data_IF_237640947963
#
_entry.id   IF_237640947963
#
_cell.length_a   1.000
_cell.length_b   1.000
_cell.length_c   1.000
_cell.angle_alpha   90.00
_cell.angle_beta   90.00
_cell.angle_gamma   90.00
#
_symmetry.space_group_name_H-M   'P 1'
#
loop_
_entity.id
_entity.type
_entity.pdbx_description
1 polymer ?
#
# COMPACT_ATOMS: atom_id res chain seq x y z
N UNK A 1 15.39 14.46 11.94
CA UNK A 1 16.29 13.90 11.31
C UNK A 1 16.24 13.11 10.00
N UNK A 2 16.69 12.61 8.96
CA UNK A 2 17.23 11.32 8.34
C UNK A 2 18.07 10.82 8.68
N UNK A 3 18.41 9.59 8.96
CA UNK A 3 19.31 9.30 9.39
C UNK A 3 19.37 7.51 8.04
N UNK A 4 20.82 7.23 8.11
CA UNK A 4 20.91 5.75 7.10
C UNK A 4 20.17 5.09 8.36
N UNK A 5 19.44 3.90 6.96
CA UNK A 5 18.38 3.03 7.77
C UNK A 5 18.40 1.79 6.35
N UNK A 6 18.36 0.36 7.33
CA UNK A 6 18.07 -0.71 6.49
C UNK A 6 16.47 -1.34 6.64
N UNK A 7 15.81 -1.56 6.15
CA UNK A 7 14.31 -2.47 6.14
C UNK A 7 14.95 -3.50 5.56
N UNK A 8 14.59 -4.66 6.26
CA UNK A 8 14.69 -5.69 5.90
C UNK A 8 13.94 -6.89 6.39
N UNK A 9 13.52 -8.03 5.29
CA UNK A 9 13.03 -8.49 5.47
C UNK A 9 11.42 -8.23 4.81
N UNK A 10 11.03 -7.08 4.21
CA UNK A 10 9.93 -6.73 3.78
C UNK A 10 9.58 -7.08 2.26
N UNK A 11 8.22 -7.58 2.21
CA UNK A 11 7.48 -7.91 1.12
C UNK A 11 7.57 -7.14 0.07
N UNK A 12 7.43 -8.08 -1.56
CA UNK A 12 6.98 -7.24 -2.40
C UNK A 12 5.77 -6.70 -2.60
N UNK A 13 4.85 -6.53 -1.67
CA UNK A 13 3.93 -5.68 -2.13
C UNK A 13 4.11 -4.54 -1.21
N UNK A 14 4.73 -4.67 -0.49
CA UNK A 14 5.19 -3.34 0.88
C UNK A 14 6.08 -2.38 -0.30
N UNK A 15 6.99 -3.18 -0.79
CA UNK A 15 8.04 -2.61 -1.89
C UNK A 15 7.24 -1.56 -2.81
N UNK A 16 6.23 -2.63 -3.70
CA UNK A 16 5.58 -2.07 -4.39
C UNK A 16 4.65 -0.62 -3.86
N UNK A 17 4.51 -1.13 -2.82
CA UNK A 17 3.28 0.30 -1.64
C UNK A 17 4.69 1.62 -1.90
N UNK A 18 5.85 1.50 -1.53
CA UNK A 18 6.85 2.07 -1.87
C UNK A 18 7.30 2.88 -3.00
N UNK A 19 7.09 2.05 -3.99
CA UNK A 19 7.34 2.48 -5.51
C UNK A 19 5.97 3.44 -5.58
N UNK A 20 5.08 3.59 -5.30
CA UNK A 20 3.49 4.17 -5.44
C UNK A 20 3.77 5.45 -4.23
N UNK A 21 4.39 5.27 -3.51
CA UNK A 21 4.83 6.77 -2.81
C UNK A 21 6.38 7.15 -3.24
N UNK A 22 6.52 7.17 -3.85
CA UNK A 22 8.14 7.21 -4.36
C UNK A 22 7.03 8.34 -5.58
N UNK A 23 6.66 7.91 -6.37
CA UNK A 23 5.47 8.83 -7.54
C UNK A 23 4.68 9.75 -6.58
N UNK A 24 3.73 9.40 -5.92
CA UNK A 24 3.34 10.52 -5.57
C UNK A 24 3.90 11.55 -4.57
N UNK A 25 5.25 11.35 -3.81
CA UNK A 25 6.20 12.53 -3.37
C UNK A 25 7.09 12.97 -4.24
N UNK A 26 7.09 12.95 -5.42
CA UNK A 26 7.87 13.89 -6.40
C UNK A 26 6.89 13.61 -7.57
N UNK A 27 6.23 13.45 -8.08
CA UNK A 27 5.52 14.00 -9.28
C UNK A 27 4.93 15.50 -9.61
N UNK A 28 4.34 15.88 -8.32
CA UNK A 28 3.72 17.21 -8.83
C UNK A 28 4.63 18.45 -7.98
N UNK A 29 4.89 17.52 -6.66
CA UNK A 29 5.80 17.99 -5.79
C UNK A 29 6.31 17.23 -5.35
N UNK A 30 8.19 17.70 -4.84
CA UNK A 30 8.98 16.87 -4.43
C UNK A 30 8.75 16.88 -2.95
N UNK A 31 8.66 15.89 -2.01
CA UNK A 31 8.50 15.89 -0.60
C UNK A 31 10.14 15.46 -0.15
N UNK A 32 10.80 17.17 0.14
CA UNK A 32 11.89 16.98 0.64
C UNK A 32 12.28 15.86 1.17
N UNK A 33 11.77 15.58 2.64
CA UNK A 33 11.30 15.59 4.00
C UNK A 33 11.50 13.42 3.43
N UNK A 34 10.58 13.39 2.86
CA UNK A 34 10.59 11.90 1.68
C UNK A 34 11.53 11.42 1.33
N UNK A 35 12.02 12.33 0.08
CA UNK A 35 13.12 11.72 -0.26
C UNK A 35 14.49 11.61 0.10
N UNK A 36 15.26 12.61 1.26
CA UNK A 36 16.04 12.23 2.20
C UNK A 36 16.15 11.22 2.49
N UNK A 37 14.85 10.48 3.29
CA UNK A 37 14.66 9.46 4.10
C UNK A 37 14.64 8.20 3.03
N UNK A 38 13.93 8.66 1.75
CA UNK A 38 14.08 6.97 0.81
C UNK A 38 15.48 7.11 0.63
N UNK A 39 16.17 7.92 0.08
CA UNK A 39 17.55 7.59 -0.38
C UNK A 39 18.62 7.24 0.82
N UNK A 40 18.11 7.10 1.99
CA UNK A 40 19.00 6.90 3.35
C UNK A 40 18.33 5.30 3.56
N UNK A 41 17.49 4.73 2.96
CA UNK A 41 16.98 3.28 2.96
C UNK A 41 17.72 2.64 2.45
N UNK A 42 18.36 1.45 3.05
CA UNK A 42 19.19 0.16 2.14
C UNK A 42 17.43 -0.96 2.43
N UNK A 43 17.37 -1.39 1.17
CA UNK A 43 15.82 -2.40 1.00
C UNK A 43 16.43 -3.36 0.80
N UNK A 44 16.60 -4.26 1.96
CA UNK A 44 16.46 -6.01 1.74
C UNK A 44 14.80 -6.44 2.13
N UNK A 45 14.45 -7.00 0.55
CA UNK A 45 13.18 -7.95 0.53
C UNK A 45 13.27 -9.20 0.59
N UNK A 46 11.98 -10.01 1.17
CA UNK A 46 11.83 -11.27 1.08
C UNK A 46 10.74 -11.51 0.99
N UNK A 47 10.65 -12.46 0.72
CA UNK A 47 8.93 -13.08 -0.12
C UNK A 47 8.51 -14.01 1.30
N UNK A 48 7.61 -13.40 2.20
CA UNK A 48 6.65 -14.33 3.26
C UNK A 48 5.50 -14.84 2.85
N UNK A 49 5.01 -15.73 3.68
CA UNK A 49 3.38 -16.73 3.80
C UNK A 49 2.37 -15.67 3.65
N UNK A 50 1.65 -15.60 2.19
CA UNK A 50 0.60 -14.83 2.36
C UNK A 50 -0.62 -15.11 3.32
N UNK A 51 -1.28 -13.56 4.30
CA UNK A 51 -1.94 -13.91 4.77
C UNK A 51 -3.57 -14.12 3.81
N UNK A 52 -4.41 -15.31 4.89
CA UNK A 52 -5.94 -15.35 4.27
C UNK A 52 -6.99 -13.91 3.18
N UNK A 53 -6.26 -12.93 4.16
CA UNK A 53 -7.21 -11.41 3.43
C UNK A 53 -5.92 -10.70 2.82
N UNK A 54 -4.85 -11.51 1.92
CA UNK A 54 -3.81 -10.92 0.51
C UNK A 54 -4.47 -11.05 -0.46
N UNK A 55 -4.70 -10.27 -1.21
CA UNK A 55 -4.77 -10.34 -2.26
C UNK A 55 -4.19 -9.70 -3.51
N UNK A 56 -2.59 -9.44 -3.38
CA UNK A 56 -1.77 -8.83 -4.03
C UNK A 56 -1.62 -9.21 -5.73
N UNK A 57 -1.95 -10.80 -5.99
CA UNK A 57 -1.94 -11.03 -7.36
C UNK A 57 -2.94 -10.38 -7.70
N UNK A 58 -3.69 -10.33 -7.59
CA UNK A 58 -5.02 -9.40 -8.36
C UNK A 58 -5.12 -8.17 -8.45
N UNK A 59 -3.79 -7.61 -7.86
CA UNK A 59 -3.66 -6.05 -8.19
C UNK A 59 -2.17 -6.04 -8.72
N UNK A 60 -1.99 -7.12 -9.17
CA UNK A 60 -0.18 -7.19 -9.87
C UNK A 60 0.83 -6.86 -9.04
N UNK A 61 0.94 -6.93 -7.31
CA UNK A 61 1.57 -6.74 -6.42
C UNK A 61 2.37 -7.54 -5.40
N UNK A 62 2.25 -9.03 -5.94
CA UNK A 62 2.74 -10.23 -5.47
C UNK A 62 4.14 -10.14 -5.61
N UNK A 63 4.61 -9.59 -6.69
CA UNK A 63 6.61 -9.47 -7.21
C UNK A 63 6.93 -7.94 -7.55
N UNK A 64 8.10 -7.67 -6.87
CA UNK A 64 8.43 -6.63 -6.93
C UNK A 64 9.49 -6.63 -8.02
N UNK A 65 9.53 -6.30 -9.02
CA UNK A 65 10.27 -5.69 -9.71
C UNK A 65 11.46 -4.69 -9.69
N UNK A 66 11.16 -3.66 -8.99
CA UNK A 66 11.90 -2.71 -8.71
C UNK A 66 11.98 -2.21 -6.75
N UNK A 67 12.42 -1.23 -6.63
CA UNK A 67 12.13 -0.09 -5.47
C UNK A 67 13.12 -1.17 -4.06
N UNK A 68 13.64 -1.85 -4.26
CA UNK A 68 15.12 -3.28 -3.43
C UNK A 68 16.19 -2.68 -3.83
N UNK A 69 17.04 -2.78 -3.22
CA UNK A 69 18.13 -3.03 -3.27
C UNK A 69 18.71 -4.71 -3.25
N UNK A 70 18.17 -5.48 -2.48
CA UNK A 70 18.47 -7.20 -2.71
C UNK A 70 17.00 -7.68 -2.60
N UNK A 71 16.90 -8.62 -2.93
CA UNK A 71 15.11 -9.43 -2.76
C UNK A 71 15.87 -10.79 -2.85
N UNK A 72 15.13 -11.42 -1.58
CA UNK A 72 15.56 -12.97 -0.83
C UNK A 72 14.25 -13.96 -1.52
N UNK A 73 14.67 -14.75 -2.04
CA UNK A 73 13.51 -16.15 -1.97
C UNK A 73 14.11 -17.24 -1.59
N UNK A 74 13.60 -17.35 -0.25
CA UNK A 74 14.29 -18.91 0.63
C UNK A 74 13.74 -20.22 -0.15
N UNK A 75 14.54 -20.85 -0.63
CA UNK A 75 14.68 -22.21 -1.64
C UNK A 75 15.11 -23.40 -0.21
N UNK A 76 14.99 -24.24 -0.71
CA UNK A 76 14.96 -25.25 0.47
C UNK A 76 16.43 -25.51 1.14
N UNK A 77 17.54 -25.37 0.89
CA UNK A 77 18.66 -25.09 1.69
C UNK A 77 19.65 -24.15 1.39
N UNK A 78 19.24 -22.79 0.35
CA UNK A 78 19.79 -21.88 -0.27
C UNK A 78 19.07 -20.81 -0.34
N UNK A 79 19.19 -19.16 -0.73
CA UNK A 79 18.41 -17.51 -1.25
C UNK A 79 18.68 -18.26 -2.63
N UNK A 80 17.58 -18.02 -3.69
CA UNK A 80 18.03 -17.19 -4.85
C UNK A 80 17.80 -15.52 -3.98
N UNK A 81 19.40 -14.93 -5.02
CA UNK A 81 19.05 -13.84 -4.66
C UNK A 81 18.73 -12.24 -5.83
N UNK A 82 17.76 -11.33 -5.61
CA UNK A 82 17.99 -10.47 -7.14
C UNK A 82 18.45 -9.43 -6.43
N UNK A 83 19.82 -8.75 -7.22
CA UNK A 83 20.33 -7.73 -6.82
C UNK A 83 19.68 -6.70 -8.18
N UNK A 84 19.49 -5.85 -7.10
CA UNK A 84 18.85 -4.18 -8.43
C UNK A 84 19.57 -3.25 -7.96
N UNK A 85 20.59 -3.13 -7.24
CA UNK A 85 21.51 -1.81 -7.10
C UNK A 85 23.17 -1.93 -6.57
N UNK A 86 23.90 -1.00 -7.49
CA UNK A 86 25.27 -1.06 -7.03
C UNK A 86 25.32 -1.32 -5.37
N UNK A 87 24.65 -0.62 -4.86
CA UNK A 87 24.92 -0.84 -3.24
C UNK A 87 24.32 -2.34 -2.46
N UNK A 88 23.49 -3.11 -2.91
CA UNK A 88 22.88 -4.51 -3.41
C UNK A 88 24.23 -5.33 -3.41
N UNK A 89 25.22 -5.01 -4.83
CA UNK A 89 26.08 -6.03 -5.40
C UNK A 89 27.01 -5.69 -4.07
N UNK A 90 27.33 -4.93 -3.57
CA UNK A 90 28.89 -4.52 -2.92
C UNK A 90 28.50 -5.16 -1.67
N UNK A 91 27.47 -5.22 -0.78
CA UNK A 91 27.10 -6.18 0.07
C UNK A 91 26.97 -7.70 -0.10
N UNK A 92 26.16 -7.72 -0.98
CA UNK A 92 26.17 -9.76 -1.45
C UNK A 92 27.99 -9.77 -1.44
N UNK A 93 28.69 -9.39 -2.21
CA UNK A 93 30.06 -9.82 -3.00
C UNK A 93 30.59 -9.80 -1.05
N UNK A 94 30.82 -8.64 -0.54
CA UNK A 94 31.85 -8.75 0.94
C UNK A 94 31.37 -8.96 1.91
N UNK A 95 29.76 -9.77 2.29
CA UNK A 95 29.52 -10.46 3.39
C UNK A 95 28.36 -11.87 2.67
N UNK A 96 28.31 -11.95 1.84
CA UNK A 96 27.89 -13.54 1.42
C UNK A 96 28.78 -14.44 0.43
N UNK A 97 28.45 -15.44 0.47
CA UNK A 97 29.22 -16.60 -0.29
C UNK A 97 27.71 -16.85 -1.58
N UNK A 98 28.23 -16.17 -2.95
CA UNK A 98 27.31 -16.41 -3.64
C UNK A 98 27.64 -17.15 -4.97
N UNK A 99 26.92 -17.93 -6.10
CA UNK A 99 27.34 -17.98 -7.16
C UNK A 99 26.19 -17.37 -7.91
N UNK A 100 27.04 -17.79 -9.37
CA UNK A 100 25.79 -17.42 -10.64
C UNK A 100 24.80 -17.98 -10.29
N UNK A 101 23.84 -17.92 -11.20
CA UNK A 101 22.28 -18.83 -11.32
C UNK A 101 22.05 -19.84 -12.51
N UNK A 102 22.33 -20.77 -12.39
CA UNK A 102 22.00 -21.93 -13.81
C UNK A 102 20.73 -21.52 -13.80
N UNK A 103 20.35 -22.29 -15.38
CA UNK A 103 18.89 -22.67 -15.65
C UNK A 103 18.30 -23.72 -14.76
N UNK A 104 18.80 -24.72 -14.20
CA UNK A 104 18.32 -25.20 -12.99
C UNK A 104 17.95 -24.76 -11.78
N UNK A 105 18.13 -23.40 -11.59
CA UNK A 105 18.09 -22.47 -10.23
C UNK A 105 16.89 -21.53 -11.01
N UNK A 106 16.52 -21.19 -11.81
CA UNK A 106 15.56 -20.39 -12.92
C UNK A 106 14.48 -21.31 -12.67
N UNK A 107 14.64 -22.55 -13.04
CA UNK A 107 13.13 -23.53 -12.85
C UNK A 107 13.10 -23.94 -11.87
N UNK A 108 13.63 -24.04 -10.34
CA UNK A 108 13.43 -24.51 -9.19
C UNK A 108 12.39 -22.48 -9.16
N UNK A 109 13.54 -21.59 -9.03
CA UNK A 109 12.44 -20.27 -8.72
C UNK A 109 11.37 -20.42 -9.18
N UNK A 110 11.20 -20.78 -10.37
CA UNK A 110 9.76 -20.75 -11.25
C UNK A 110 8.53 -21.42 -10.90
N UNK A 111 9.38 -22.67 -10.21
CA UNK A 111 8.20 -23.44 -9.43
C UNK A 111 7.72 -22.85 -8.44
N UNK A 112 9.01 -22.60 -7.27
CA UNK A 112 8.58 -21.87 -6.02
C UNK A 112 7.29 -20.46 -6.78
N UNK A 113 7.74 -19.99 -7.06
CA UNK A 113 7.07 -18.87 -7.85
C UNK A 113 5.45 -19.01 -8.10
N UNK A 114 5.08 -20.34 -9.42
CA UNK A 114 3.71 -20.84 -8.72
C UNK A 114 3.48 -21.70 -8.10
N UNK A 115 3.93 -22.23 -7.00
CA UNK A 115 3.74 -22.44 -6.19
C UNK A 115 3.15 -21.89 -4.92
N UNK A 116 3.60 -20.41 -4.82
CA UNK A 116 3.50 -19.11 -4.29
C UNK A 116 1.85 -18.68 -4.54
N UNK A 117 2.23 -18.10 -5.45
CA UNK A 117 1.09 -17.86 -6.32
C UNK A 117 -0.39 -18.31 -5.86
N UNK A 118 -0.69 -19.90 -6.08
CA UNK A 118 -1.27 -20.94 -5.25
C UNK A 118 -1.75 -20.83 -4.15
N UNK A 119 -0.76 -20.12 -3.21
CA UNK A 119 -1.21 -19.76 -1.78
C UNK A 119 -2.07 -18.75 -1.45
N UNK A 120 -2.79 -17.86 -2.35
CA UNK A 120 -3.04 -16.73 -2.08
C UNK A 120 -4.70 -17.12 -2.57
N UNK A 121 -5.58 -16.90 -1.44
CA UNK A 121 -7.02 -17.52 -1.14
C UNK A 121 -8.18 -16.37 -1.90
N UNK A 122 -8.01 -15.29 -1.99
CA UNK A 122 -8.82 -14.19 -1.89
C UNK A 122 -8.55 -13.89 -3.62
N UNK A 123 -9.53 -13.69 -4.35
CA UNK A 123 -9.14 -13.18 -5.47
C UNK A 123 -10.33 -11.62 -5.88
N UNK A 124 -10.03 -11.01 -6.82
CA UNK A 124 -10.38 -9.67 -6.76
C UNK A 124 -10.94 -9.58 -8.16
N UNK A 125 -11.93 -8.84 -8.61
CA UNK A 125 -12.58 -8.86 -9.79
C UNK A 125 -12.25 -7.34 -10.18
N UNK A 126 -11.23 -6.80 -10.24
CA UNK A 126 -10.49 -5.57 -10.75
C UNK A 126 -10.72 -4.59 -12.18
N UNK A 127 -10.04 -5.47 -12.69
CA UNK A 127 -10.63 -5.13 -14.02
C UNK A 127 -11.51 -4.50 -14.57
N UNK A 128 -12.65 -4.43 -14.15
CA UNK A 128 -14.08 -3.85 -14.58
C UNK A 128 -13.93 -2.76 -13.56
N UNK A 129 -13.25 -2.50 -12.55
CA UNK A 129 -13.70 -1.77 -11.32
C UNK A 129 -13.86 -0.25 -11.47
N UNK A 130 -13.12 0.27 -12.62
CA UNK A 130 -13.18 1.60 -13.25
C UNK A 130 -14.49 1.97 -13.59
N UNK A 131 -15.05 1.09 -14.24
CA UNK A 131 -16.18 1.76 -15.23
C UNK A 131 -17.31 1.26 -14.22
N UNK A 132 -17.20 0.34 -13.43
CA UNK A 132 -18.24 -0.42 -12.40
C UNK A 132 -18.86 1.13 -11.76
N UNK A 133 -17.12 1.48 -10.80
CA UNK A 133 -17.59 2.24 -9.76
C UNK A 133 -18.43 3.57 -10.14
N UNK A 134 -17.86 4.22 -11.35
CA UNK A 134 -18.76 5.59 -11.98
C UNK A 134 -19.97 4.95 -12.15
N UNK A 135 -20.50 3.72 -12.81
CA UNK A 135 -22.08 3.70 -12.64
C UNK A 135 -22.82 3.22 -11.25
N UNK A 136 -21.99 3.37 -10.22
CA UNK A 136 -22.86 3.07 -9.09
C UNK A 136 -22.48 4.29 -8.32
N UNK A 137 -21.95 5.16 -8.61
CA UNK A 137 -21.38 6.12 -7.67
C UNK A 137 -22.23 6.97 -6.90
N UNK A 138 -23.44 7.20 -7.95
CA UNK A 138 -24.55 8.14 -7.13
C UNK A 138 -25.58 6.80 -6.83
N UNK A 139 -25.41 5.94 -6.29
CA UNK A 139 -26.02 4.99 -5.77
C UNK A 139 -26.30 5.15 -4.15
N UNK A 140 -26.63 6.09 -3.45
CA UNK A 140 -26.64 6.15 -2.08
C UNK A 140 -26.96 4.63 -0.91
N UNK A 141 -28.13 3.64 -2.03
CA UNK A 141 -28.25 2.96 -0.93
C UNK A 141 -27.33 1.87 -0.96
N UNK A 142 -26.95 1.59 -1.57
CA UNK A 142 -25.20 0.96 -2.32
C UNK A 142 -24.25 0.95 -0.81
N UNK A 143 -23.81 2.31 -1.05
CA UNK A 143 -22.87 2.87 -0.15
C UNK A 143 -23.28 3.11 1.27
N UNK A 144 -24.29 3.18 1.63
CA UNK A 144 -25.09 3.90 3.07
C UNK A 144 -24.93 2.14 3.49
N UNK A 145 -25.14 0.83 2.92
CA UNK A 145 -24.78 -0.30 2.54
C UNK A 145 -23.84 -1.15 3.03
N UNK A 146 -22.84 -0.51 2.38
CA UNK A 146 -21.34 -1.00 2.21
C UNK A 146 -20.88 -0.66 3.61
N UNK A 147 -20.92 0.98 3.73
CA UNK A 147 -20.41 2.06 5.06
C UNK A 147 -21.13 1.55 5.79
N UNK A 148 -22.10 1.08 6.18
CA UNK A 148 -23.16 0.41 7.80
C UNK A 148 -22.81 0.33 8.28
N UNK A 149 -21.48 -0.62 8.80
CA UNK A 149 -20.74 -1.10 10.29
C UNK A 149 -19.55 -0.27 10.79
N UNK A 150 -18.95 0.57 9.46
CA UNK A 150 -17.92 1.59 9.53
C UNK A 150 -17.83 2.58 10.42
N UNK A 151 -16.80 2.47 11.30
CA UNK A 151 -16.76 3.42 12.38
C UNK A 151 -16.04 4.36 12.43
N UNK A 152 -15.61 4.63 11.12
CA UNK A 152 -14.40 6.09 10.44
C UNK A 152 -13.42 5.82 11.71
N UNK A 153 -12.74 4.88 12.22
CA UNK A 153 -11.96 5.07 12.96
C UNK A 153 -10.52 4.94 11.93
N UNK A 154 -10.41 4.91 11.34
CA UNK A 154 -9.09 4.76 10.00
C UNK A 154 -8.12 4.27 10.26
N UNK A 155 -8.15 3.04 11.25
CA UNK A 155 -7.19 1.87 11.33
C UNK A 155 -7.04 1.65 9.93
N UNK A 156 -7.94 1.13 9.10
CA UNK A 156 -7.52 0.67 7.62
C UNK A 156 -6.64 1.24 7.08
N UNK A 157 -6.47 2.85 7.56
CA UNK A 157 -5.54 3.84 6.66
C UNK A 157 -4.00 3.69 6.84
N UNK A 158 -3.96 3.46 8.32
CA UNK A 158 -2.86 3.65 9.61
C UNK A 158 -2.04 2.64 8.88
N UNK A 159 -2.31 1.12 8.56
CA UNK A 159 -1.73 -0.01 8.16
C UNK A 159 -1.65 0.00 6.70
N UNK A 160 -1.90 0.68 5.93
CA UNK A 160 -1.45 0.80 4.39
C UNK A 160 -0.40 1.35 4.16
N UNK A 161 0.38 0.25 3.10
CA UNK A 161 1.84 0.84 2.97
C UNK A 161 1.63 1.96 1.87
N UNK A 162 0.10 2.32 1.22
CA UNK A 162 0.13 3.70 -0.38
C UNK A 162 -0.76 4.56 0.12
N UNK A 163 -1.35 4.71 1.82
CA UNK A 163 -1.94 5.55 2.43
C UNK A 163 -0.86 6.91 2.79
N UNK A 164 -0.85 7.86 2.49
CA UNK A 164 -0.03 9.16 2.56
C UNK A 164 -0.77 10.43 3.29
N UNK A 165 -1.62 10.33 3.67
CA UNK A 165 -2.66 11.38 4.14
C UNK A 165 -1.90 12.11 5.75
N UNK A 166 -1.68 12.94 6.42
CA UNK A 166 -1.21 13.43 6.94
C UNK A 166 -1.81 14.53 7.49
N UNK A 167 -1.71 15.28 8.44
CA UNK A 167 -1.78 16.56 9.01
C UNK A 167 -0.67 17.18 10.10
N UNK A 168 -0.90 18.80 9.72
CA UNK A 168 0.03 19.43 10.23
C UNK A 168 0.15 20.11 11.12
N UNK A 169 0.95 20.16 12.48
CA UNK A 169 0.05 20.01 13.88
C UNK A 169 1.33 20.82 14.33
N UNK A 170 1.13 22.69 15.03
CA UNK A 170 1.94 23.17 15.64
C UNK A 170 1.68 23.40 17.01
N UNK A 171 2.73 22.80 17.74
CA UNK A 171 2.97 22.86 18.76
C UNK A 171 3.97 23.81 19.50
N UNK A 172 2.91 24.66 19.86
CA UNK A 172 4.12 25.81 20.88
C UNK A 172 4.60 25.58 21.87
N UNK A 173 5.09 25.94 22.81
CA UNK A 173 5.54 26.02 23.79
C UNK A 173 5.09 26.64 25.05
N UNK A 174 4.96 26.44 26.03
CA UNK A 174 4.28 26.94 27.24
C UNK A 174 4.93 28.33 27.56
N UNK A 175 5.82 28.63 26.91
CA UNK A 175 6.62 29.72 27.06
C UNK A 175 6.14 31.33 25.96
N UNK A 176 5.12 30.38 24.84
CA UNK A 176 4.76 31.45 23.68
C UNK A 176 6.09 32.06 23.15
N UNK A 177 7.25 31.63 22.98
CA UNK A 177 8.32 31.87 22.48
C UNK A 177 8.86 31.11 21.04
N UNK A 178 8.68 29.76 21.21
CA UNK A 178 9.12 28.21 20.28
C UNK A 178 7.88 27.56 20.15
N UNK A 179 7.88 27.14 19.15
CA UNK A 179 7.15 25.87 18.90
C UNK A 179 7.90 24.61 17.55
N UNK A 180 6.95 23.64 17.76
CA UNK A 180 7.74 22.76 16.61
C UNK A 180 6.40 22.48 16.15
N UNK A 181 6.50 22.86 14.43
CA UNK A 181 5.92 21.92 13.56
C UNK A 181 5.84 20.38 13.10
N UNK A 182 4.97 19.52 13.19
CA UNK A 182 4.93 18.21 13.30
C UNK A 182 4.03 17.91 12.54
N UNK A 183 4.63 16.69 11.31
CA UNK A 183 3.26 16.18 10.28
C UNK A 183 3.01 14.64 11.14
N UNK A 184 2.07 14.71 11.96
CA UNK A 184 1.20 13.35 12.01
C UNK A 184 0.32 12.84 11.43
N UNK A 185 0.24 11.21 11.41
CA UNK A 185 -0.79 10.32 10.01
C UNK A 185 -2.46 11.23 10.43
N UNK A 186 -2.56 10.89 9.49
CA UNK A 186 -4.19 11.00 9.17
C UNK A 186 -4.72 10.47 8.28
N UNK A 187 -5.76 10.43 8.33
CA UNK A 187 -6.82 9.47 7.70
C UNK A 187 -7.85 10.36 6.70
N UNK A 188 -8.51 9.87 5.25
CA UNK A 188 -9.64 10.44 5.21
C UNK A 188 -11.20 9.72 5.44
N UNK A 189 -10.71 8.51 6.38
CA UNK A 189 -11.82 7.73 7.16
C UNK A 189 -12.29 8.91 8.24
N UNK A 190 -11.07 9.61 9.19
CA UNK A 190 -11.94 10.29 10.37
C UNK A 190 -12.40 11.33 9.78
N UNK A 191 -13.57 11.85 10.62
CA UNK A 191 -14.12 13.01 9.89
C UNK A 191 -13.53 14.15 10.56
N UNK A 192 -12.65 14.27 11.16
CA UNK A 192 -11.98 15.56 11.03
C UNK A 192 -10.86 15.83 10.00
N UNK A 193 -11.21 14.82 9.11
CA UNK A 193 -9.84 15.13 8.13
C UNK A 193 -10.41 16.32 7.44
N UNK A 194 -11.76 15.76 7.31
CA UNK A 194 -12.60 16.70 6.24
C UNK A 194 -12.96 17.93 7.12
N UNK A 195 -12.89 18.25 8.02
CA UNK A 195 -13.36 19.48 8.39
C UNK A 195 -12.57 20.70 8.10
N UNK A 196 -12.87 21.95 7.82
CA UNK A 196 -12.79 22.80 7.25
C UNK A 196 -12.74 24.42 8.83
N UNK A 197 -12.50 25.22 8.15
CA UNK A 197 -12.76 26.59 8.81
C UNK A 197 -14.31 27.05 8.87
N UNK A 198 -15.07 27.26 9.85
CA UNK A 198 -16.35 27.80 10.04
C UNK A 198 -17.01 26.53 10.39
N UNK A 199 -16.80 25.29 10.95
CA UNK A 199 -17.11 23.93 10.97
C UNK A 199 -18.07 23.47 10.05
N UNK A 200 -17.53 23.49 8.49
CA UNK A 200 -17.72 22.65 7.05
C UNK A 200 -17.28 21.40 7.74
N UNK A 201 -17.78 20.27 6.49
CA UNK A 201 -16.99 19.30 6.60
C UNK A 201 -17.09 18.94 5.11
N UNK A 202 -16.68 18.48 4.15
CA UNK A 202 -16.47 17.76 3.00
C UNK A 202 -17.09 16.56 2.86
N UNK A 203 -16.92 15.94 3.99
CA UNK A 203 -17.41 14.15 3.38
C UNK A 203 -18.10 14.09 5.29
N UNK A 204 -18.61 14.40 5.80
CA UNK A 204 -19.63 14.56 6.66
C UNK A 204 -20.32 13.15 7.21
N UNK A 205 -20.45 12.35 6.16
CA UNK A 205 -21.38 10.77 6.90
C UNK A 205 -19.73 10.02 6.22
N UNK A 206 -19.99 8.69 7.19
CA UNK A 206 -19.14 7.77 6.71
C UNK A 206 -19.20 6.80 5.33
N UNK A 207 -20.05 6.75 4.76
CA UNK A 207 -20.24 6.60 3.32
C UNK A 207 -19.80 6.97 2.34
N UNK A 208 -19.58 8.45 2.66
CA UNK A 208 -19.07 9.33 1.45
C UNK A 208 -17.57 9.44 2.00
N UNK A 209 -16.98 9.33 3.31
CA UNK A 209 -15.47 8.64 3.14
C UNK A 209 -15.32 7.22 2.72
N UNK A 210 -15.93 6.16 2.99
CA UNK A 210 -15.61 5.12 2.15
C UNK A 210 -15.34 4.88 1.26
N UNK A 211 -16.83 5.74 0.65
CA UNK A 211 -16.63 6.00 -1.21
C UNK A 211 -15.10 6.50 -1.62
N UNK A 212 -14.77 8.07 -0.95
CA UNK A 212 -13.66 8.60 -1.27
C UNK A 212 -12.60 7.61 -1.47
N UNK A 213 -12.32 6.33 0.29
CA UNK A 213 -11.73 5.65 0.18
C UNK A 213 -11.40 4.61 -1.29
N UNK A 214 -12.07 4.33 -1.41
CA UNK A 214 -12.18 3.23 -2.70
C UNK A 214 -12.09 4.01 -4.14
N UNK A 215 -12.43 5.54 -4.27
CA UNK A 215 -12.23 6.12 -5.59
C UNK A 215 -10.53 6.74 -5.54
N UNK A 216 -10.34 6.82 -4.08
CA UNK A 216 -8.40 7.45 -4.15
C UNK A 216 -7.80 5.89 -4.44
N UNK A 217 -8.16 4.66 -3.78
CA UNK A 217 -7.34 3.71 -3.78
C UNK A 217 -7.61 2.71 -5.18
N UNK A 218 -8.23 3.07 -6.06
CA UNK A 218 -8.79 2.16 -7.06
C UNK A 218 -9.20 2.43 -8.08
N UNK A 219 -9.40 4.06 -8.31
CA UNK A 219 -8.96 5.20 -9.44
C UNK A 219 -8.83 5.85 -9.59
N UNK A 220 -8.52 7.28 -9.29
CA UNK A 220 -8.09 8.30 -8.99
C UNK A 220 -5.99 8.12 -9.27
N UNK A 221 -5.27 7.04 -9.03
CA UNK A 221 -4.24 6.98 -8.79
C UNK A 221 -4.24 5.97 -10.62
N UNK A 222 -4.96 5.30 -10.95
CA UNK A 222 -5.11 4.65 -12.35
C UNK A 222 -4.96 5.74 -13.33
N UNK A 223 -5.50 6.97 -13.31
CA UNK A 223 -5.97 7.93 -14.11
C UNK A 223 -3.98 8.85 -14.41
N UNK A 224 -3.86 8.98 -12.68
CA UNK A 224 -2.83 9.99 -13.20
C UNK A 224 -1.71 9.20 -13.17
N UNK A 225 -1.38 8.03 -12.71
CA UNK A 225 0.37 6.75 -12.77
C UNK A 225 0.25 5.86 -13.61
N UNK A 226 -1.32 5.25 -14.27
CA UNK A 226 -1.15 4.20 -14.70
C UNK A 226 -1.19 3.04 -13.55
N UNK A 227 -1.40 2.95 -12.26
CA UNK A 227 -1.25 2.13 -11.22
C UNK A 227 -2.55 2.30 -9.90
N UNK A 228 -2.72 1.48 -9.67
CA UNK A 228 -4.06 1.66 -8.30
C UNK A 228 -2.64 2.28 -6.91
N UNK A 229 -3.69 2.70 -6.23
CA UNK A 229 -2.54 3.29 -5.06
C UNK A 229 -3.22 2.03 -4.00
N UNK A 230 -3.43 0.66 -4.44
CA UNK A 230 -3.81 -0.44 -3.81
C UNK A 230 -2.78 -1.77 -3.95
N UNK A 231 -1.99 -1.79 -3.16
CA UNK A 231 -1.25 -3.40 -3.49
C UNK A 231 -1.77 -4.37 -3.08
N UNK A 232 -2.87 -4.81 -2.40
CA UNK A 232 -3.64 -5.88 -2.22
C UNK A 232 -3.49 -6.67 -1.06
N UNK A 233 -2.09 -6.02 -0.02
CA UNK A 233 -1.84 -6.39 1.21
C UNK A 233 -2.81 -7.19 2.84
N UNK A 234 -3.82 -7.19 1.71
CA UNK A 234 -4.90 -7.34 3.10
C UNK A 234 -4.91 -6.60 4.65
N UNK A 235 -3.80 -6.21 5.60
CA UNK A 235 -3.65 -5.70 6.23
C UNK A 235 -5.18 -4.57 6.77
N UNK A 236 -5.31 -4.08 5.48
CA UNK A 236 -6.83 -3.24 5.78
C UNK A 236 -8.02 -3.30 6.45
N UNK A 237 -8.33 -4.72 6.04
CA UNK A 237 -8.94 -6.02 6.19
C UNK A 237 -9.00 -6.28 8.01
N UNK A 238 -7.67 -7.20 8.22
CA UNK A 238 -7.29 -7.51 9.56
C UNK A 238 -7.19 -6.47 10.29
N UNK A 239 -7.03 -5.31 10.25
CA UNK A 239 -6.83 -4.64 11.25
C UNK A 239 -8.42 -3.94 11.60
N UNK A 240 -9.57 -4.28 10.63
CA UNK A 240 -10.98 -3.57 10.80
C UNK A 240 -11.63 -4.37 11.67
N UNK A 241 -11.96 -3.49 12.75
CA UNK A 241 -12.63 -4.15 14.08
C UNK A 241 -14.50 -4.38 13.59
N UNK A 242 -14.52 -3.89 12.51
CA UNK A 242 -16.13 -4.01 12.05
C UNK A 242 -15.98 -5.00 10.55
N UNK A 243 -14.81 -5.58 10.49
CA UNK A 243 -14.78 -6.79 9.31
C UNK A 243 -15.21 -6.11 7.95
N UNK A 244 -15.01 -4.83 7.67
CA UNK A 244 -15.22 -4.36 6.24
C UNK A 244 -13.99 -4.76 5.63
N UNK A 245 -14.47 -5.57 4.58
CA UNK A 245 -13.34 -6.40 3.31
C UNK A 245 -13.86 -5.93 1.98
N UNK A 246 -12.32 -5.06 1.59
CA UNK A 246 -12.26 -3.90 0.61
C UNK A 246 -12.52 -5.07 -0.95
N UNK A 247 -11.49 -6.49 -0.57
CA UNK A 247 -11.94 -6.84 -1.76
C UNK A 247 -13.34 -7.59 -2.16
N UNK A 248 -14.20 -8.29 -1.23
CA UNK A 248 -15.71 -8.32 -0.84
C UNK A 248 -16.71 -7.27 -1.70
N UNK A 249 -16.15 -5.84 -1.04
CA UNK A 249 -16.69 -4.48 -1.60
C UNK A 249 -16.20 -4.39 -3.18
N UNK A 250 -15.29 -4.48 -3.85
CA UNK A 250 -14.96 -4.36 -4.96
C UNK A 250 -15.63 -5.46 -5.97
N UNK A 251 -15.91 -6.87 -5.72
CA UNK A 251 -16.82 -7.65 -5.88
C UNK A 251 -18.28 -7.34 -5.88
N UNK A 252 -18.47 -6.66 -4.89
CA UNK A 252 -19.62 -6.34 -4.74
C UNK A 252 -20.58 -5.02 -5.74
N UNK A 253 -19.46 -4.20 -5.74
CA UNK A 253 -19.80 -3.17 -7.00
C UNK A 253 -19.79 -3.51 -8.15
N UNK A 254 -18.94 -4.83 -8.62
CA UNK A 254 -19.15 -5.33 -9.97
C UNK A 254 -20.81 -6.04 -10.26
N UNK A 255 -20.72 -7.20 -8.63
CA UNK A 255 -22.44 -7.35 -9.18
C UNK A 255 -23.63 -6.09 -9.19
N UNK A 256 -23.07 -5.57 -8.66
CA UNK A 256 -24.32 -3.90 -8.72
C UNK A 256 -24.70 -3.60 -9.65
N UNK A 257 -23.37 -3.51 -10.43
CA UNK A 257 -23.59 -3.05 -12.02
C UNK A 257 -23.72 -4.23 -13.10
N UNK A 258 -23.96 -5.64 -12.71
CA UNK A 258 -24.21 -6.56 -13.14
C UNK A 258 -26.18 -6.98 -13.27
N UNK A 259 -26.68 -6.52 -12.53
CA UNK A 259 -28.21 -6.67 -11.86
C UNK A 259 -28.88 -5.15 -13.08
#
# INVERSE_FOLDING_TARGET
ESSKKILFGINAWDINGMNFLDKFFTTDFIDENYVAKREKLLVIGMDSEPTETNFSPSMGAEYAKDGFDIYLTELKNRYFVRIATPRGNEIVENYTKTRDVSDEDFKEYDKYMDDYRMKFKLDVAIKSFYDDFESIYNDEKFWKRVAKDCYSCGSCNLVCPTCFCFNVKDDIELNLKSGKKIREWDSCMIPEYGLVAGGHNFRPDKENRLKQRYRCKLKTFIDKFGKYACVGCGRCIEACLAKINIAEDINSVKKEVSI
#
